data_IF_125187024838
#
_entry.id   IF_125187024838
#
_cell.length_a   1.000
_cell.length_b   1.000
_cell.length_c   1.000
_cell.angle_alpha   90.00
_cell.angle_beta   90.00
_cell.angle_gamma   90.00
#
_symmetry.space_group_name_H-M   'P 1'
#
loop_
_entity.id
_entity.type
_entity.pdbx_description
1 polymer ?
#
# COMPACT_ATOMS: atom_id res chain seq x y z
N UNK A 1 -0.07 -23.28 -25.90
CA UNK A 1 0.63 -21.89 -26.02
C UNK A 1 -0.25 -20.65 -25.00
N UNK A 2 0.95 -20.64 -24.15
CA UNK A 2 0.59 -19.82 -23.04
C UNK A 2 1.39 -18.64 -22.97
N UNK A 3 0.78 -17.17 -23.20
CA UNK A 3 1.14 -15.83 -23.40
C UNK A 3 1.68 -15.80 -21.70
N UNK A 4 2.96 -15.49 -21.45
CA UNK A 4 3.71 -14.92 -20.47
C UNK A 4 3.26 -13.79 -19.90
N UNK A 5 3.00 -12.93 -18.97
CA UNK A 5 2.56 -12.01 -18.48
C UNK A 5 3.76 -10.83 -17.45
N UNK A 6 4.59 -10.58 -19.33
CA UNK A 6 5.55 -9.66 -18.87
C UNK A 6 5.20 -8.14 -18.72
N UNK A 7 3.80 -7.98 -19.47
CA UNK A 7 3.34 -6.62 -19.33
C UNK A 7 3.20 -5.63 -18.38
N UNK A 8 2.24 -6.56 -17.51
CA UNK A 8 1.58 -5.86 -16.49
C UNK A 8 3.21 -5.83 -15.16
N UNK A 9 3.81 -6.34 -15.14
CA UNK A 9 4.73 -6.47 -13.89
C UNK A 9 5.64 -4.97 -14.84
N UNK A 10 5.94 -4.58 -16.01
CA UNK A 10 6.49 -3.08 -16.03
C UNK A 10 5.84 -2.07 -16.35
N UNK A 11 4.34 -2.06 -15.91
CA UNK A 11 3.16 -0.89 -16.45
C UNK A 11 3.42 -0.46 -14.45
N UNK A 12 3.69 -1.59 -13.71
CA UNK A 12 3.32 -1.31 -12.42
C UNK A 12 4.85 -0.14 -11.86
N UNK A 13 5.90 -1.02 -12.59
CA UNK A 13 6.83 -0.18 -11.73
C UNK A 13 7.03 1.29 -12.41
N UNK A 14 6.98 1.26 -13.85
CA UNK A 14 7.07 3.00 -13.80
C UNK A 14 5.99 3.74 -13.46
N UNK A 15 4.52 3.27 -13.18
CA UNK A 15 3.64 4.18 -12.31
C UNK A 15 4.23 4.53 -10.77
N UNK A 16 5.41 3.68 -10.43
CA UNK A 16 5.48 3.47 -8.96
C UNK A 16 7.23 4.80 -8.75
N UNK A 17 7.79 4.21 -9.46
CA UNK A 17 9.31 5.10 -9.94
C UNK A 17 8.78 6.56 -10.06
N UNK A 18 8.12 6.64 -10.88
CA UNK A 18 7.80 8.18 -11.50
C UNK A 18 7.39 8.90 -10.13
N UNK A 19 6.52 8.93 -9.65
CA UNK A 19 5.87 9.61 -8.84
C UNK A 19 6.78 9.85 -7.68
N UNK A 20 7.46 8.86 -7.14
CA UNK A 20 8.35 8.69 -5.84
C UNK A 20 9.43 9.85 -6.43
N UNK A 21 10.43 9.64 -7.42
CA UNK A 21 11.82 10.53 -7.73
C UNK A 21 11.19 11.96 -7.97
N UNK A 22 9.70 12.43 -8.73
CA UNK A 22 9.31 13.51 -8.63
C UNK A 22 9.24 13.98 -7.12
N UNK A 23 8.68 12.98 -5.99
CA UNK A 23 8.28 13.50 -4.71
C UNK A 23 9.58 13.63 -3.80
N UNK A 24 11.04 13.10 -4.14
CA UNK A 24 12.28 13.34 -4.02
C UNK A 24 12.90 14.67 -4.52
N UNK A 25 12.62 14.81 -5.47
CA UNK A 25 13.13 16.41 -6.19
C UNK A 25 12.33 17.53 -5.88
N UNK A 26 11.01 17.49 -5.22
CA UNK A 26 10.81 18.66 -4.56
C UNK A 26 11.42 18.68 -3.30
N UNK A 27 12.26 18.00 -2.50
CA UNK A 27 12.35 18.01 -0.83
C UNK A 27 13.73 18.29 -1.10
N UNK A 28 14.58 18.66 -2.13
CA UNK A 28 15.63 19.17 -2.10
C UNK A 28 16.37 20.02 -2.55
N UNK A 29 15.49 21.09 -2.73
CA UNK A 29 15.68 22.48 -3.14
C UNK A 29 15.41 23.56 -2.09
N UNK A 30 15.48 23.24 -1.15
CA UNK A 30 16.00 24.83 -0.44
C UNK A 30 17.15 25.10 0.79
N UNK A 31 18.06 24.94 -0.15
CA UNK A 31 19.60 25.35 0.80
C UNK A 31 19.59 26.96 0.31
N UNK A 32 18.74 28.04 0.52
CA UNK A 32 19.14 28.90 0.41
C UNK A 32 20.60 29.16 1.07
N UNK A 33 21.58 29.75 -0.73
CA UNK A 33 22.41 30.77 -0.53
C UNK A 33 22.02 31.92 0.44
N UNK A 34 23.14 32.14 1.01
CA UNK A 34 23.25 33.88 1.98
C UNK A 34 23.05 34.49 0.54
N UNK A 35 22.70 35.59 0.64
CA UNK A 35 22.38 37.21 -0.02
C UNK A 35 23.99 37.47 -0.08
N UNK A 36 24.28 37.82 -1.31
CA UNK A 36 25.66 39.17 -2.00
C UNK A 36 25.34 40.21 -0.88
N UNK A 37 26.77 40.10 -0.25
CA UNK A 37 27.14 40.97 0.79
C UNK A 37 26.55 42.10 0.84
N UNK A 38 26.97 43.12 -0.64
CA UNK A 38 26.27 43.75 -1.42
C UNK A 38 24.82 44.36 -1.00
N UNK A 39 23.66 43.21 -1.24
CA UNK A 39 22.58 43.59 -1.12
C UNK A 39 21.85 43.92 0.08
N UNK A 40 22.44 43.66 0.82
CA UNK A 40 22.51 43.56 2.94
C UNK A 40 23.01 45.09 2.70
N UNK A 41 24.22 45.36 2.48
CA UNK A 41 24.60 46.50 2.59
C UNK A 41 23.56 47.74 2.11
N UNK A 42 22.93 47.64 0.83
CA UNK A 42 22.37 48.30 0.32
C UNK A 42 20.80 48.45 1.20
N UNK A 43 20.27 47.37 1.62
CA UNK A 43 19.42 47.82 2.14
C UNK A 43 19.39 48.33 4.00
N UNK A 44 19.94 48.07 4.39
CA UNK A 44 20.35 48.50 6.01
C UNK A 44 20.62 50.31 6.00
N UNK A 45 21.58 51.04 4.64
CA UNK A 45 21.24 51.91 4.58
C UNK A 45 20.24 52.71 4.28
N UNK A 46 19.17 51.94 3.52
CA UNK A 46 18.19 52.72 2.61
C UNK A 46 17.53 53.75 3.71
N UNK A 47 17.43 54.94 3.69
CA UNK A 47 17.01 55.99 4.12
C UNK A 47 15.57 55.59 5.32
N UNK A 48 14.83 54.48 4.74
CA UNK A 48 13.32 54.00 5.12
C UNK A 48 13.91 52.95 6.66
N UNK A 49 15.07 52.42 6.31
CA UNK A 49 15.91 51.08 7.20
C UNK A 49 16.30 51.34 8.36
N UNK A 50 17.19 52.84 8.07
CA UNK A 50 18.14 54.04 8.74
C UNK A 50 17.59 53.24 10.40
N UNK A 51 16.61 54.19 10.92
CA UNK A 51 16.30 54.22 12.32
C UNK A 51 15.91 52.53 12.88
N UNK A 52 15.46 52.05 12.07
CA UNK A 52 15.51 50.07 12.76
C UNK A 52 16.57 50.09 12.91
N UNK A 53 17.50 50.27 11.79
CA UNK A 53 18.99 49.44 12.18
C UNK A 53 19.79 49.76 13.25
N UNK A 54 19.46 51.61 13.26
CA UNK A 54 20.36 52.34 14.69
C UNK A 54 19.44 51.39 15.89
N UNK A 55 18.00 51.09 16.22
CA UNK A 55 17.74 50.44 17.07
C UNK A 55 18.37 49.19 17.31
N UNK A 56 18.55 48.47 16.31
CA UNK A 56 18.86 47.35 16.48
C UNK A 56 20.05 47.70 17.15
N UNK A 57 21.40 48.48 16.55
CA UNK A 57 21.94 48.45 17.14
C UNK A 57 22.45 48.80 18.57
N UNK A 58 21.66 49.74 18.61
CA UNK A 58 21.44 50.15 19.99
C UNK A 58 20.83 48.57 20.90
N UNK A 59 20.03 48.42 20.96
CA UNK A 59 19.33 47.15 21.56
C UNK A 59 20.60 45.87 21.51
N UNK A 60 21.50 46.17 20.86
CA UNK A 60 22.47 45.20 20.56
C UNK A 60 24.19 45.83 21.51
N UNK A 61 23.31 46.72 21.85
CA UNK A 61 24.89 47.68 22.51
C UNK A 61 25.83 48.12 22.12
N UNK A 62 26.08 47.79 20.25
CA UNK A 62 26.82 48.21 19.75
C UNK A 62 27.04 49.74 19.81
N UNK A 63 26.04 50.37 20.01
CA UNK A 63 26.06 52.14 19.84
C UNK A 63 24.99 52.79 20.69
N UNK A 64 25.18 53.58 20.79
CA UNK A 64 23.84 54.57 21.78
C UNK A 64 23.16 55.45 20.68
N UNK A 65 21.65 55.61 20.91
CA UNK A 65 20.82 56.49 19.92
C UNK A 65 21.43 57.97 19.93
N UNK A 66 21.85 58.59 19.00
CA UNK A 66 21.70 60.08 19.63
C UNK A 66 20.75 61.28 19.91
N UNK A 67 20.43 61.65 21.05
CA UNK A 67 19.47 62.43 21.07
C UNK A 67 18.67 63.01 20.41
N UNK A 68 19.76 63.73 19.28
CA UNK A 68 19.11 63.92 18.08
C UNK A 68 18.94 63.14 16.38
N UNK A 69 17.76 62.53 17.14
CA UNK A 69 17.46 61.37 16.06
C UNK A 69 17.35 61.68 14.58
N UNK A 70 17.10 63.13 14.12
CA UNK A 70 17.60 63.83 13.13
C UNK A 70 18.54 63.74 12.35
N UNK A 71 19.69 63.50 12.74
CA UNK A 71 21.05 63.57 11.84
C UNK A 71 21.46 62.46 11.59
N UNK A 72 21.09 61.14 11.71
CA UNK A 72 21.84 59.84 11.18
C UNK A 72 23.14 59.81 11.94
N UNK A 73 23.28 60.45 13.19
CA UNK A 73 24.06 60.21 13.99
C UNK A 73 24.29 59.21 15.56
N UNK A 74 24.99 58.28 15.47
CA UNK A 74 25.07 57.50 16.53
C UNK A 74 26.45 57.56 17.44
N UNK A 75 26.27 57.30 19.00
CA UNK A 75 27.25 57.43 19.81
C UNK A 75 28.00 55.99 19.87
N UNK A 76 29.49 56.00 19.65
CA UNK A 76 30.46 54.76 19.74
C UNK A 76 31.95 55.16 20.77
N UNK A 77 31.65 55.26 21.65
CA UNK A 77 33.21 55.55 22.85
C UNK A 77 33.01 57.13 22.91
N UNK A 78 32.12 56.77 23.23
CA UNK A 78 31.46 58.92 23.62
C UNK A 78 31.72 59.62 22.56
N UNK A 79 31.93 59.61 21.38
CA UNK A 79 32.03 60.20 19.89
C UNK A 79 31.16 60.12 19.66
N UNK A 80 30.44 60.96 18.77
CA UNK A 80 29.23 61.27 18.06
C UNK A 80 30.36 61.22 16.19
N UNK A 81 29.00 59.92 15.74
CA UNK A 81 30.32 59.07 14.88
C UNK A 81 28.83 59.27 13.40
N UNK A 82 28.76 59.37 12.33
CA UNK A 82 27.85 59.28 11.17
C UNK A 82 27.41 57.84 10.70
N UNK A 83 26.71 57.36 10.30
CA UNK A 83 26.38 55.51 9.87
C UNK A 83 27.54 55.39 8.69
N UNK A 84 28.07 56.18 7.65
CA UNK A 84 28.86 55.70 6.97
C UNK A 84 30.09 55.45 7.38
N UNK A 85 30.36 56.57 8.32
CA UNK A 85 31.93 56.36 9.36
C UNK A 85 31.42 55.13 10.23
N UNK A 86 30.74 54.91 10.76
CA UNK A 86 30.43 53.82 12.03
C UNK A 86 30.62 52.54 10.63
N UNK A 87 29.96 52.11 9.55
CA UNK A 87 30.15 51.45 8.77
C UNK A 87 31.68 51.27 8.48
N UNK A 88 32.66 51.92 7.98
CA UNK A 88 33.86 51.90 7.29
C UNK A 88 34.79 51.73 8.73
N UNK A 89 35.07 52.20 9.90
CA UNK A 89 35.71 51.82 10.92
C UNK A 89 35.42 50.23 11.68
N UNK A 90 33.73 50.55 11.60
CA UNK A 90 33.18 49.24 12.59
C UNK A 90 32.78 48.11 12.36
N UNK A 91 33.08 47.59 10.69
CA UNK A 91 32.15 46.80 10.12
C UNK A 91 31.32 45.56 10.40
N UNK A 92 32.11 44.76 10.95
CA UNK A 92 31.84 43.81 12.14
C UNK A 92 30.56 44.29 12.71
N UNK A 93 30.57 45.25 13.55
CA UNK A 93 29.15 45.52 14.26
C UNK A 93 28.05 46.19 13.36
N UNK A 94 28.61 46.70 12.53
CA UNK A 94 27.47 47.12 11.31
C UNK A 94 26.89 45.80 10.95
N UNK A 95 27.52 44.89 10.44
CA UNK A 95 27.25 43.71 9.72
C UNK A 95 26.39 42.60 10.34
N UNK A 96 26.55 42.82 12.03
CA UNK A 96 25.54 42.62 13.08
C UNK A 96 24.68 42.91 13.18
N UNK A 97 24.23 44.27 12.98
CA UNK A 97 23.20 44.64 13.53
C UNK A 97 22.50 44.70 12.48
N UNK A 98 22.72 44.73 11.14
CA UNK A 98 22.11 44.55 9.52
C UNK A 98 21.85 43.31 9.62
N UNK A 99 22.59 42.12 10.14
CA UNK A 99 22.19 41.43 10.00
C UNK A 99 20.42 40.83 11.59
N UNK A 100 20.65 41.18 12.32
CA UNK A 100 19.63 41.37 13.31
C UNK A 100 17.87 42.13 12.85
N UNK A 101 18.78 43.55 11.91
CA UNK A 101 17.79 44.17 11.38
C UNK A 101 16.86 43.13 9.92
N UNK A 102 17.37 42.57 9.46
CA UNK A 102 17.36 41.19 8.54
C UNK A 102 16.41 39.94 8.61
N UNK A 103 16.88 39.53 10.28
CA UNK A 103 15.99 38.49 11.24
C UNK A 103 15.31 39.40 11.64
N UNK A 104 14.45 40.66 11.96
CA UNK A 104 13.56 41.09 12.28
C UNK A 104 12.29 41.36 11.91
N UNK A 105 12.48 41.38 10.16
CA UNK A 105 11.76 41.72 9.24
C UNK A 105 11.14 40.53 9.04
N UNK A 106 9.92 40.77 8.97
CA UNK A 106 8.88 39.97 8.44
C UNK A 106 8.90 39.56 7.21
N UNK A 107 9.52 37.94 7.10
CA UNK A 107 9.97 38.20 5.51
C UNK A 107 8.37 37.74 4.76
N UNK A 108 8.27 38.79 4.38
CA UNK A 108 6.81 38.96 3.02
C UNK A 108 7.72 37.80 2.55
N UNK A 109 7.03 36.80 2.21
CA UNK A 109 7.31 35.56 1.66
C UNK A 109 6.87 36.87 0.07
N UNK A 110 7.70 37.16 -0.78
CA UNK A 110 7.41 37.48 -2.05
C UNK A 110 7.37 36.16 -2.69
N UNK A 111 6.04 36.31 -2.68
CA UNK A 111 5.22 34.96 -3.50
C UNK A 111 6.28 35.04 -4.76
N UNK A 112 7.25 34.48 -5.22
CA UNK A 112 7.90 34.26 -6.18
C UNK A 112 6.58 33.13 -7.20
N UNK A 113 6.14 33.95 -8.23
CA UNK A 113 5.36 33.13 -8.77
C UNK A 113 5.11 32.00 -9.21
N UNK A 114 5.47 31.32 -8.49
CA UNK A 114 5.43 29.35 -8.44
C UNK A 114 5.16 28.94 -10.07
N UNK A 115 6.19 28.65 -11.38
CA UNK A 115 5.54 28.84 -12.57
C UNK A 115 4.30 27.82 -12.54
N UNK A 116 3.38 28.09 -13.62
CA UNK A 116 1.79 27.76 -13.55
C UNK A 116 2.18 26.02 -13.49
N UNK A 117 2.96 25.44 -14.19
CA UNK A 117 2.62 24.19 -14.09
C UNK A 117 3.31 23.61 -12.61
N UNK A 118 3.92 23.99 -11.65
CA UNK A 118 4.18 23.84 -10.16
C UNK A 118 2.87 23.94 -9.75
N UNK A 119 2.29 24.74 -9.73
CA UNK A 119 1.09 25.20 -8.79
C UNK A 119 0.10 24.10 -9.59
N UNK A 120 0.14 23.74 -10.85
CA UNK A 120 -0.72 23.19 -10.83
C UNK A 120 -0.57 21.30 -10.96
N UNK A 121 0.77 20.94 -10.47
CA UNK A 121 1.06 20.13 -10.34
C UNK A 121 0.83 19.51 -8.63
N UNK A 122 0.95 20.80 -7.75
CA UNK A 122 0.24 20.69 -6.60
C UNK A 122 -1.20 19.83 -6.43
N UNK A 123 -2.02 20.53 -7.54
CA UNK A 123 -3.42 20.30 -7.17
C UNK A 123 -3.50 18.43 -8.48
N UNK A 124 -2.52 18.53 -9.51
CA UNK A 124 -2.80 17.72 -10.04
C UNK A 124 -2.52 15.65 -9.18
N UNK A 125 -1.36 16.49 -8.68
CA UNK A 125 -0.71 15.09 -8.66
C UNK A 125 -1.69 14.46 -6.85
N UNK A 126 -2.18 15.11 -6.53
CA UNK A 126 -2.85 14.33 -5.62
C UNK A 126 -4.46 14.03 -5.73
N UNK A 127 -4.85 14.51 -6.88
CA UNK A 127 -5.93 14.25 -7.04
C UNK A 127 -5.88 12.54 -8.58
N UNK A 128 -4.64 12.86 -8.85
CA UNK A 128 -4.12 11.56 -9.50
C UNK A 128 -3.97 10.25 -8.66
N UNK A 129 -3.03 10.27 -7.77
CA UNK A 129 -2.85 9.59 -6.58
C UNK A 129 -4.14 9.39 -5.89
N UNK A 130 -5.25 9.75 -5.76
CA UNK A 130 -6.71 9.99 -5.24
C UNK A 130 -7.37 8.43 -6.31
N UNK A 131 -7.07 9.19 -7.51
CA UNK A 131 -8.03 8.22 -8.68
C UNK A 131 -7.26 6.85 -8.56
N UNK A 132 -6.14 6.80 -8.44
CA UNK A 132 -5.23 5.71 -8.75
C UNK A 132 -5.84 4.89 -7.61
N UNK A 133 -5.26 5.50 -6.04
CA UNK A 133 -5.60 4.26 -5.13
C UNK A 133 -7.32 3.90 -5.21
N UNK A 134 -8.32 4.71 -5.55
CA UNK A 134 -9.27 4.56 -5.96
C UNK A 134 -9.85 2.98 -6.90
N UNK A 135 -8.99 3.28 -7.97
CA UNK A 135 -8.85 2.30 -8.82
C UNK A 135 -8.43 0.91 -8.71
N UNK A 136 -7.56 1.26 -7.52
CA UNK A 136 -6.81 0.06 -7.03
C UNK A 136 -7.54 -0.85 -5.96
N UNK A 137 -8.56 -0.03 -4.74
CA UNK A 137 -9.12 -0.29 -4.00
C UNK A 137 -10.55 -0.71 -4.59
N UNK A 138 -10.68 -0.33 -5.64
CA UNK A 138 -12.23 -1.85 -7.01
C UNK A 138 -11.92 -2.21 -7.10
N UNK A 139 -10.45 -2.22 -8.01
CA UNK A 139 -9.92 -3.61 -8.31
C UNK A 139 -9.78 -4.70 -7.20
N UNK A 140 -9.36 -4.37 -6.15
CA UNK A 140 -9.16 -4.95 -4.92
C UNK A 140 -10.54 -5.60 -4.48
N UNK A 141 -11.14 -4.98 -4.39
CA UNK A 141 -12.66 -5.18 -3.95
C UNK A 141 -13.41 -6.27 -4.42
N UNK A 142 -13.31 -6.20 -6.05
CA UNK A 142 -13.82 -6.95 -7.21
C UNK A 142 -12.93 -8.39 -7.10
N UNK A 143 -11.92 -8.56 -6.97
CA UNK A 143 -10.62 -9.60 -6.84
C UNK A 143 -11.46 -10.65 -5.61
N UNK A 144 -11.58 -9.75 -4.08
CA UNK A 144 -11.94 -10.39 -3.18
C UNK A 144 -13.52 -11.14 -3.17
N UNK A 145 -14.58 -10.27 -3.56
CA UNK A 145 -15.82 -10.70 -3.93
C UNK A 145 -16.24 -11.75 -4.88
N UNK A 146 -14.73 -11.81 -6.19
CA UNK A 146 -15.08 -12.93 -6.39
C UNK A 146 -14.59 -14.10 -5.72
N UNK A 147 -13.12 -14.07 -5.13
CA UNK A 147 -12.85 -15.41 -4.71
C UNK A 147 -13.88 -16.06 -3.11
N UNK A 148 -14.55 -14.78 -2.82
CA UNK A 148 -15.33 -15.07 -2.04
C UNK A 148 -16.85 -16.02 -2.68
N UNK A 149 -16.95 -15.91 -3.99
CA UNK A 149 -18.20 -16.21 -4.88
C UNK A 149 -17.58 -17.32 -5.08
N UNK A 150 -16.59 -17.78 -5.43
CA UNK A 150 -15.60 -19.20 -5.81
C UNK A 150 -15.64 -20.23 -4.52
N UNK A 151 -15.15 -19.57 -3.60
CA UNK A 151 -15.39 -20.16 -2.40
C UNK A 151 -16.43 -20.57 -2.14
N UNK A 152 -17.54 -20.19 -2.19
CA UNK A 152 -18.66 -20.62 -1.65
C UNK A 152 -19.48 -21.59 -2.67
N UNK A 153 -18.95 -21.40 -3.91
CA UNK A 153 -19.70 -22.28 -5.21
C UNK A 153 -18.48 -23.59 -4.70
N UNK A 154 -17.48 -23.52 -4.42
CA UNK A 154 -16.99 -24.67 -4.06
C UNK A 154 -17.32 -25.52 -3.05
N UNK A 155 -17.58 -24.75 -1.83
CA UNK A 155 -17.93 -25.00 -1.06
C UNK A 155 -19.73 -26.02 -0.51
N UNK A 156 -20.73 -25.44 -2.04
CA UNK A 156 -21.54 -26.19 -2.30
C UNK A 156 -21.72 -27.21 -3.27
N UNK A 157 -20.14 -26.98 -4.34
CA UNK A 157 -20.58 -28.32 -4.86
C UNK A 157 -19.93 -29.56 -3.95
N UNK A 158 -19.05 -29.42 -2.83
CA UNK A 158 -18.90 -30.21 -1.85
C UNK A 158 -19.94 -31.14 -1.05
N UNK A 159 -20.38 -30.16 -0.54
CA UNK A 159 -21.95 -30.11 0.20
C UNK A 159 -22.61 -31.38 -0.65
N UNK A 160 -23.01 -30.84 -1.64
CA UNK A 160 -23.98 -31.72 -2.76
C UNK A 160 -23.16 -32.80 -3.00
N UNK A 161 -21.95 -32.62 -3.36
CA UNK A 161 -21.32 -34.52 -3.59
C UNK A 161 -21.35 -35.54 -2.63
N UNK A 162 -20.92 -34.62 -1.24
CA UNK A 162 -21.05 -35.62 0.46
C UNK A 162 -22.50 -35.86 0.29
N UNK A 163 -23.36 -35.54 0.08
CA UNK A 163 -24.73 -35.48 0.11
C UNK A 163 -25.16 -36.91 -0.36
N UNK A 164 -24.77 -36.84 -1.79
CA UNK A 164 -24.84 -37.72 -2.95
C UNK A 164 -23.92 -39.23 -2.48
N UNK A 165 -23.08 -39.09 -1.84
CA UNK A 165 -22.26 -39.94 -1.80
C UNK A 165 -22.65 -40.47 -0.13
N UNK A 166 -23.33 -39.95 0.82
CA UNK A 166 -23.98 -40.34 2.15
C UNK A 166 -25.37 -41.04 1.81
N UNK A 167 -26.00 -40.81 0.95
CA UNK A 167 -27.45 -41.21 0.43
C UNK A 167 -26.84 -42.53 -0.22
N UNK A 168 -25.85 -42.83 -1.20
CA UNK A 168 -25.33 -43.78 -2.35
C UNK A 168 -25.09 -44.96 -0.99
N UNK A 169 -24.21 -44.42 0.03
CA UNK A 169 -23.88 -45.65 0.95
C UNK A 169 -24.65 -46.45 1.64
N UNK A 170 -25.59 -45.22 2.06
CA UNK A 170 -26.81 -45.51 3.43
C UNK A 170 -27.63 -46.50 2.82
N UNK A 171 -27.56 -46.39 1.52
CA UNK A 171 -28.73 -47.04 0.44
C UNK A 171 -28.36 -49.12 0.50
N UNK A 172 -26.65 -49.32 0.30
CA UNK A 172 -26.15 -49.92 0.29
C UNK A 172 -26.24 -50.60 1.27
N UNK A 173 -26.00 -50.13 2.93
CA UNK A 173 -26.28 -50.70 4.07
C UNK A 173 -27.74 -51.09 4.23
N UNK A 174 -29.01 -50.76 3.47
CA UNK A 174 -29.85 -50.81 3.78
C UNK A 174 -30.68 -52.11 2.46
N UNK A 175 -29.61 -52.28 1.57
CA UNK A 175 -29.97 -53.49 0.95
C UNK A 175 -30.64 -53.44 -0.56
N UNK A 176 -30.38 -52.08 -0.54
CA UNK A 176 -31.25 -51.56 -1.88
C UNK A 176 -30.21 -51.53 -3.33
N UNK A 177 -30.40 -51.06 -4.33
CA UNK A 177 -29.65 -50.71 -5.45
C UNK A 177 -29.36 -49.11 -5.14
N UNK A 178 -28.57 -48.74 -5.45
CA UNK A 178 -28.33 -47.05 -5.33
C UNK A 178 -28.23 -46.53 -6.47
N UNK A 179 -28.10 -45.18 -6.42
CA UNK A 179 -27.89 -44.14 -8.01
C UNK A 179 -26.74 -43.76 -8.33
N UNK A 180 -25.74 -44.79 -8.70
CA UNK A 180 -24.18 -44.03 -9.11
C UNK A 180 -24.58 -42.99 -9.76
N UNK A 181 -25.83 -42.54 -10.94
CA UNK A 181 -25.60 -41.45 -11.80
C UNK A 181 -25.38 -40.23 -10.76
N UNK A 182 -26.69 -40.02 -10.29
CA UNK A 182 -26.39 -38.52 -9.18
C UNK A 182 -25.15 -38.42 -8.57
N UNK A 183 -24.30 -39.29 -7.97
CA UNK A 183 -22.79 -39.50 -7.52
C UNK A 183 -22.34 -38.87 -8.60
N UNK A 184 -21.67 -39.43 -9.85
CA UNK A 184 -21.03 -38.98 -10.84
C UNK A 184 -21.39 -37.58 -11.52
N UNK A 185 -22.62 -37.26 -11.55
CA UNK A 185 -23.06 -36.18 -11.64
C UNK A 185 -22.55 -35.44 -10.85
N UNK A 186 -22.63 -35.06 -9.38
CA UNK A 186 -22.02 -34.33 -8.62
C UNK A 186 -20.26 -34.28 -8.59
N UNK A 187 -19.55 -35.54 -8.72
CA UNK A 187 -18.16 -35.30 -8.93
C UNK A 187 -17.94 -34.65 -10.22
N UNK A 188 -18.24 -34.56 -11.30
CA UNK A 188 -18.33 -33.71 -12.25
C UNK A 188 -18.19 -32.67 -11.92
N UNK A 189 -19.79 -31.79 -11.28
CA UNK A 189 -19.20 -30.56 -10.92
C UNK A 189 -18.31 -30.09 -9.91
N UNK A 190 -17.97 -30.78 -9.17
CA UNK A 190 -17.14 -31.02 -8.18
C UNK A 190 -15.85 -30.61 -8.96
N UNK A 191 -15.68 -31.63 -9.72
CA UNK A 191 -13.95 -31.57 -10.24
C UNK A 191 -14.08 -30.16 -11.14
N UNK A 192 -15.33 -29.57 -11.90
CA UNK A 192 -15.37 -28.46 -12.39
C UNK A 192 -15.49 -26.86 -11.79
N UNK A 193 -15.17 -27.15 -10.81
CA UNK A 193 -15.53 -26.00 -9.88
C UNK A 193 -13.89 -25.94 -9.78
N UNK A 194 -13.37 -27.12 -8.60
CA UNK A 194 -11.67 -27.40 -8.65
C UNK A 194 -11.22 -26.48 -10.11
N UNK A 195 -11.54 -27.37 -11.47
CA UNK A 195 -11.05 -26.84 -12.60
C UNK A 195 -10.74 -25.55 -12.57
N UNK A 196 -12.28 -24.53 -12.33
CA UNK A 196 -12.20 -22.90 -12.31
C UNK A 196 -10.95 -22.60 -11.54
N UNK A 197 -11.04 -23.16 -10.18
CA UNK A 197 -10.50 -22.68 -8.87
C UNK A 197 -8.63 -22.71 -9.53
N UNK A 198 -8.48 -23.95 -10.39
CA UNK A 198 -6.96 -24.13 -10.92
C UNK A 198 -6.69 -23.16 -12.00
N UNK A 199 -7.64 -22.82 -12.77
CA UNK A 199 -7.37 -22.07 -13.88
C UNK A 199 -7.10 -20.38 -13.77
N UNK A 200 -7.67 -19.47 -12.35
CA UNK A 200 -7.56 -18.37 -11.79
C UNK A 200 -5.71 -18.87 -10.87
N UNK A 201 -6.18 -19.68 -10.29
CA UNK A 201 -4.59 -20.18 -9.22
C UNK A 201 -3.48 -21.42 -10.13
N UNK A 202 -3.35 -21.03 -11.34
CA UNK A 202 -2.49 -22.37 -11.50
C UNK A 202 -1.45 -22.98 -10.72
N UNK A 203 -1.00 -22.21 -9.61
CA UNK A 203 0.56 -23.04 -8.91
C UNK A 203 0.05 -22.81 -7.67
N UNK A 204 -0.98 -23.26 -7.14
CA UNK A 204 -2.31 -24.21 -6.24
C UNK A 204 -1.81 -25.28 -6.34
N UNK A 205 -0.74 -25.65 -5.17
CA UNK A 205 -1.05 -27.43 -5.91
C UNK A 205 -1.87 -28.19 -4.86
N UNK A 206 -2.73 -27.40 -3.45
CA UNK A 206 -3.64 -27.43 -3.22
C UNK A 206 -4.42 -27.95 -3.62
N UNK A 207 -5.27 -27.29 -4.46
CA UNK A 207 -6.36 -27.60 -5.70
C UNK A 207 -6.11 -28.53 -6.67
N UNK A 208 -4.55 -28.97 -7.27
CA UNK A 208 -4.71 -29.73 -8.07
C UNK A 208 -4.71 -31.45 -7.54
N UNK A 209 -3.94 -31.65 -5.95
CA UNK A 209 -4.20 -32.66 -5.25
C UNK A 209 -5.82 -32.66 -4.80
N UNK A 210 -6.09 -32.12 -4.75
CA UNK A 210 -7.67 -31.81 -4.40
C UNK A 210 -8.63 -32.60 -5.95
N UNK A 211 -8.18 -32.03 -6.95
CA UNK A 211 -8.49 -32.60 -8.20
C UNK A 211 -8.76 -34.42 -8.37
N UNK A 212 -7.09 -34.54 -8.11
CA UNK A 212 -6.92 -35.45 -8.37
C UNK A 212 -7.15 -36.34 -7.89
N UNK A 213 -7.85 -36.24 -6.10
CA UNK A 213 -8.45 -37.34 -5.03
C UNK A 213 -9.60 -37.55 -5.81
N UNK A 214 -10.13 -36.33 -6.34
CA UNK A 214 -11.83 -36.65 -6.52
C UNK A 214 -11.87 -37.43 -7.76
N UNK A 215 -10.60 -37.64 -8.65
CA UNK A 215 -10.44 -38.49 -9.85
C UNK A 215 -10.57 -39.64 -9.64
N UNK A 216 -9.85 -40.07 -8.32
CA UNK A 216 -9.65 -41.31 -7.69
C UNK A 216 -11.04 -42.23 -8.13
N UNK A 217 -10.80 -43.26 -8.36
CA UNK A 217 -11.50 -44.50 -7.97
C UNK A 217 -11.90 -45.26 -6.55
N UNK A 218 -10.86 -44.33 -5.81
CA UNK A 218 -11.19 -44.94 -4.57
C UNK A 218 -12.38 -44.62 -3.54
N UNK A 219 -13.69 -43.68 -3.86
CA UNK A 219 -15.24 -43.99 -3.69
C UNK A 219 -15.77 -44.94 -4.39
N UNK A 220 -15.20 -46.17 -4.84
CA UNK A 220 -15.82 -47.54 -5.03
C UNK A 220 -17.45 -47.61 -6.05
N UNK A 221 -17.36 -46.35 -6.38
CA UNK A 221 -18.59 -45.94 -7.12
C UNK A 221 -19.31 -46.48 -8.38
N UNK A 222 -20.54 -47.57 -8.20
CA UNK A 222 -20.89 -48.90 -8.82
C UNK A 222 -20.16 -49.97 -9.11
N UNK A 223 -19.31 -49.96 -7.95
CA UNK A 223 -18.87 -51.28 -7.74
C UNK A 223 -19.12 -52.13 -6.55
N UNK A 224 -19.69 -53.44 -7.18
CA UNK A 224 -20.57 -54.13 -6.44
C UNK A 224 -19.71 -54.78 -5.46
N UNK A 225 -18.72 -55.08 -5.98
CA UNK A 225 -17.77 -55.73 -4.47
C UNK A 225 -17.50 -55.22 -3.76
N UNK A 226 -16.90 -53.93 -4.09
CA UNK A 226 -16.60 -53.24 -2.89
C UNK A 226 -17.60 -53.08 -1.95
N UNK A 227 -18.94 -53.20 -2.36
CA UNK A 227 -20.17 -53.06 -1.20
C UNK A 227 -20.43 -54.56 -0.57
N UNK A 228 -19.61 -55.56 -1.08
CA UNK A 228 -19.96 -57.22 -0.37
C UNK A 228 -19.72 -57.30 0.81
N UNK A 229 -20.40 -58.23 1.82
CA UNK A 229 -20.61 -58.45 2.49
C UNK A 229 -21.52 -58.45 3.42
N UNK A 230 -21.90 -58.46 4.66
CA UNK A 230 -23.00 -58.60 5.56
C UNK A 230 -23.38 -57.03 5.90
N UNK A 231 -24.32 -56.75 6.53
CA UNK A 231 -24.59 -55.01 7.48
C UNK A 231 -23.31 -54.66 8.03
N UNK A 232 -23.29 -55.03 8.87
CA UNK A 232 -21.62 -54.99 9.75
C UNK A 232 -20.75 -54.31 8.74
N UNK A 233 -19.90 -55.43 7.89
CA UNK A 233 -18.96 -55.20 7.06
C UNK A 233 -18.98 -54.40 6.28
N UNK A 234 -20.40 -53.64 5.62
CA UNK A 234 -20.57 -52.14 5.01
C UNK A 234 -20.71 -51.32 5.89
N UNK A 235 -21.31 -51.33 6.92
CA UNK A 235 -21.39 -50.31 7.76
C UNK A 235 -20.20 -49.80 8.34
N UNK A 236 -19.08 -50.36 9.04
CA UNK A 236 -17.48 -50.45 8.65
C UNK A 236 -16.93 -49.29 7.43
N UNK A 237 -17.44 -49.73 6.09
CA UNK A 237 -17.07 -48.86 4.89
C UNK A 237 -17.45 -47.70 5.06
N UNK A 238 -18.85 -47.81 5.77
CA UNK A 238 -19.62 -46.09 5.67
C UNK A 238 -18.93 -45.35 6.45
N UNK A 239 -18.90 -45.88 7.62
CA UNK A 239 -17.22 -45.29 8.77
C UNK A 239 -16.49 -44.62 8.37
N UNK A 240 -15.44 -45.86 7.38
CA UNK A 240 -14.09 -44.88 6.93
C UNK A 240 -14.75 -44.04 6.04
N UNK A 241 -15.15 -44.18 5.07
CA UNK A 241 -15.82 -43.33 3.70
C UNK A 241 -16.25 -42.16 4.40
N UNK A 242 -17.38 -41.71 5.58
CA UNK A 242 -17.28 -40.57 6.46
C UNK A 242 -15.97 -40.09 6.83
N UNK A 243 -14.83 -40.78 7.44
CA UNK A 243 -13.83 -39.56 7.93
C UNK A 243 -12.90 -39.87 6.46
N UNK A 244 -12.79 -40.19 5.53
CA UNK A 244 -12.54 -39.49 4.43
C UNK A 244 -12.77 -38.51 3.73
N UNK A 245 -14.23 -38.57 3.45
CA UNK A 245 -15.11 -37.46 3.20
C UNK A 245 -14.85 -36.08 4.84
N UNK A 246 -14.85 -36.32 5.64
CA UNK A 246 -14.19 -35.25 6.86
C UNK A 246 -13.24 -34.72 6.28
N UNK A 247 -11.66 -35.32 6.22
CA UNK A 247 -10.64 -35.03 5.99
C UNK A 247 -10.62 -34.21 4.55
N UNK A 248 -11.37 -34.79 3.47
CA UNK A 248 -11.45 -34.07 2.45
C UNK A 248 -12.26 -32.28 2.55
N UNK A 249 -13.71 -32.47 3.00
CA UNK A 249 -14.33 -31.19 3.40
C UNK A 249 -13.05 -30.78 4.49
N UNK A 250 -12.15 -30.86 5.08
CA UNK A 250 -11.05 -29.79 5.83
C UNK A 250 -10.27 -29.40 4.57
N UNK A 251 -9.58 -29.78 3.79
CA UNK A 251 -8.65 -29.80 2.81
C UNK A 251 -9.03 -28.76 1.46
N UNK A 252 -11.23 -29.58 1.74
CA UNK A 252 -11.63 -27.93 0.62
C UNK A 252 -11.53 -26.03 1.32
N UNK A 253 -11.92 -27.10 2.38
CA UNK A 253 -12.28 -25.78 3.44
C UNK A 253 -11.02 -24.36 3.41
N UNK A 254 -9.77 -25.36 3.63
CA UNK A 254 -8.46 -24.69 3.41
C UNK A 254 -8.44 -23.74 1.72
N UNK A 255 -8.97 -24.63 1.13
CA UNK A 255 -8.63 -23.56 -0.18
C UNK A 255 -9.91 -22.51 -0.46
N UNK A 256 -10.89 -23.01 0.13
CA UNK A 256 -11.57 -22.04 0.07
C UNK A 256 -11.88 -20.60 1.12
N UNK A 257 -11.20 -20.88 1.79
CA UNK A 257 -10.57 -19.97 2.64
C UNK A 257 -9.25 -19.02 2.35
N UNK A 258 -8.24 -19.93 1.41
CA UNK A 258 -7.56 -19.08 0.67
C UNK A 258 -8.16 -17.89 -0.46
N UNK A 259 -9.02 -18.55 -1.17
CA UNK A 259 -9.97 -17.58 -1.87
C UNK A 259 -10.30 -16.60 -1.38
N UNK A 260 -11.10 -16.37 -0.27
CA UNK A 260 -11.45 -15.36 0.55
C UNK A 260 -11.14 -14.82 1.22
N UNK A 261 -9.44 -14.63 1.38
CA UNK A 261 -8.94 -14.30 1.70
C UNK A 261 -7.17 -13.66 1.52
N UNK A 262 -7.26 -13.21 -0.03
CA UNK A 262 -6.02 -13.66 -0.45
C UNK A 262 -5.41 -12.65 -0.11
N UNK A 263 -4.91 -11.93 1.35
CA UNK A 263 -3.56 -11.37 1.57
C UNK A 263 -2.81 -12.38 2.07
N UNK A 264 -2.89 -13.57 3.09
CA UNK A 264 -2.47 -14.12 3.67
C UNK A 264 -1.26 -14.98 2.81
N UNK A 265 -2.14 -15.45 1.18
CA UNK A 265 -0.75 -15.92 0.57
C UNK A 265 0.10 -15.49 -0.45
N UNK A 266 0.04 -14.27 -0.51
CA UNK A 266 1.05 -13.35 -0.60
C UNK A 266 2.59 -12.76 -0.21
N UNK A 267 2.48 -13.33 1.01
CA UNK A 267 3.61 -12.74 1.64
C UNK A 267 4.91 -14.63 1.86
N UNK A 268 5.98 -13.43 0.76
CA UNK A 268 7.07 -15.44 0.72
C UNK A 268 7.31 -15.16 2.22
N UNK A 269 7.32 -16.77 2.54
CA UNK A 269 7.42 -17.18 4.00
C UNK A 269 6.55 -17.88 4.93
N UNK A 270 5.36 -17.97 4.81
CA UNK A 270 4.27 -18.50 5.35
C UNK A 270 4.12 -20.47 5.45
N UNK A 271 5.22 -21.00 5.12
CA UNK A 271 5.20 -22.14 5.05
C UNK A 271 4.72 -22.42 6.51
N UNK A 272 3.48 -23.02 6.10
CA UNK A 272 2.72 -23.39 7.16
C UNK A 272 3.20 -24.93 7.55
N UNK A 273 4.21 -24.64 8.63
CA UNK A 273 4.44 -26.03 9.06
C UNK A 273 3.84 -26.49 10.42
N UNK A 274 3.00 -27.26 9.87
CA UNK A 274 2.17 -28.20 10.71
C UNK A 274 3.11 -28.80 11.58
N UNK A 275 3.00 -28.55 12.87
CA UNK A 275 3.21 -29.59 14.02
C UNK A 275 2.47 -30.66 13.99
#
# INVERSE_FOLDING_TARGET
MWRKPRATLMILSYVVLVPTVLLFSVLAEESRAAPPDDTMTVFCLSPDHRPELLAAAGSLGLASPSPSLSTGQLWVDNKAIDLETWRDNHKTDFDRACRALLASEPQVKVTESKPFWVRMGEVLVPAAFGALLTFLATGWRAAIDRGVRDADALRTAVADFRAAIETYASEWVRGKSPDAVTVRLRRTDLLRQIGRVISFHSAWHQARKLKERVKGDDLAEGDANFWSGDVPARQSKVTRLRKELDTFDAEVESVATALSRPIRSCLPGSGIRRR
#
